data_IF_277333869674
#
_entry.id   IF_277333869674
#
_cell.length_a   1.000
_cell.length_b   1.000
_cell.length_c   1.000
_cell.angle_alpha   90.00
_cell.angle_beta   90.00
_cell.angle_gamma   90.00
#
_symmetry.space_group_name_H-M   'P 1'
#
loop_
_entity.id
_entity.type
_entity.pdbx_description
1 polymer ?
#
# COMPACT_ATOMS: atom_id res chain seq x y z
N UNK A 1 -16.37 -25.57 20.65
CA UNK A 1 -15.25 -25.33 19.77
C UNK A 1 -14.66 -24.13 19.33
N UNK A 2 -16.17 -23.10 19.01
CA UNK A 2 -15.66 -21.62 18.23
C UNK A 2 -15.25 -20.95 19.22
N UNK A 3 -15.65 -20.90 20.23
CA UNK A 3 -14.77 -19.96 21.34
C UNK A 3 -13.88 -19.37 21.42
N UNK A 4 -12.74 -20.23 20.97
CA UNK A 4 -11.35 -20.00 21.08
C UNK A 4 -11.39 -19.57 19.26
N UNK A 5 -11.92 -19.82 18.21
CA UNK A 5 -11.79 -19.26 17.21
C UNK A 5 -12.45 -17.40 16.86
N UNK A 6 -13.01 -17.76 17.44
CA UNK A 6 -13.78 -16.29 17.54
C UNK A 6 -12.66 -14.77 18.31
N UNK A 7 -12.56 -15.78 19.74
CA UNK A 7 -11.76 -14.65 20.52
C UNK A 7 -10.22 -14.59 19.53
N UNK A 8 -9.77 -15.21 18.81
CA UNK A 8 -8.54 -14.89 18.50
C UNK A 8 -8.77 -14.59 16.90
N UNK A 9 -9.49 -14.44 16.28
CA UNK A 9 -10.08 -13.57 14.62
C UNK A 9 -10.23 -12.68 14.52
N UNK A 10 -11.45 -12.36 15.58
CA UNK A 10 -12.16 -11.40 16.03
C UNK A 10 -10.99 -9.75 15.98
N UNK A 11 -10.34 -9.93 16.85
CA UNK A 11 -9.26 -8.56 17.12
C UNK A 11 -8.63 -8.65 16.00
N UNK A 12 -8.40 -9.63 15.00
CA UNK A 12 -7.68 -9.52 13.60
C UNK A 12 -8.11 -8.77 12.60
N UNK A 13 -9.49 -9.35 12.60
CA UNK A 13 -10.11 -9.20 11.21
C UNK A 13 -10.85 -7.10 12.21
N UNK A 14 -11.03 -6.74 13.33
CA UNK A 14 -11.32 -5.66 13.67
C UNK A 14 -9.92 -4.20 13.52
N UNK A 15 -8.73 -5.17 13.59
CA UNK A 15 -7.64 -4.49 13.05
C UNK A 15 -7.69 -3.75 11.26
N UNK A 16 -7.87 -5.22 10.54
CA UNK A 16 -7.90 -5.15 9.45
C UNK A 16 -8.89 -4.01 8.83
N UNK A 17 -10.57 -4.07 9.42
CA UNK A 17 -11.35 -3.10 8.90
C UNK A 17 -11.57 -1.73 9.72
N UNK A 18 -10.50 -1.61 10.62
CA UNK A 18 -10.06 0.08 11.16
C UNK A 18 -8.93 0.62 10.13
N UNK A 19 -8.36 -0.61 9.88
CA UNK A 19 -7.05 0.41 8.24
C UNK A 19 -7.48 0.57 7.45
N UNK A 20 -8.71 -0.30 6.62
CA UNK A 20 -9.51 -0.56 5.82
C UNK A 20 -9.97 0.61 6.12
N UNK A 21 -10.98 0.92 6.73
CA UNK A 21 -12.06 2.58 6.92
C UNK A 21 -11.07 3.76 7.35
N UNK A 22 -9.91 3.80 7.43
CA UNK A 22 -8.79 4.75 7.42
C UNK A 22 -8.71 5.14 6.28
N UNK A 23 -7.87 4.33 4.90
CA UNK A 23 -7.39 4.61 4.20
C UNK A 23 -8.56 4.94 2.90
N UNK A 24 -9.73 4.19 3.10
CA UNK A 24 -10.57 4.44 1.93
C UNK A 24 -11.97 5.62 2.88
N UNK A 25 -11.45 6.16 3.62
CA UNK A 25 -12.09 7.36 3.98
C UNK A 25 -12.68 8.45 3.31
N UNK A 26 -11.62 8.72 2.64
CA UNK A 26 -11.68 9.76 1.66
C UNK A 26 -11.92 9.09 -0.02
N UNK A 27 -12.23 7.98 0.59
CA UNK A 27 -12.37 7.11 -1.29
C UNK A 27 -13.96 7.40 -1.55
N UNK A 28 -14.44 8.13 -2.75
CA UNK A 28 -15.83 8.45 -2.98
C UNK A 28 -16.39 7.14 -3.34
N UNK A 29 -15.96 5.98 -3.31
CA UNK A 29 -16.84 5.10 -3.16
C UNK A 29 -16.99 4.51 -1.86
N UNK A 30 -16.58 4.52 -0.69
CA UNK A 30 -16.26 3.78 0.13
C UNK A 30 -16.27 4.59 1.77
N UNK A 31 -16.66 5.97 1.40
CA UNK A 31 -16.87 6.65 2.83
C UNK A 31 -18.05 6.46 3.85
N UNK A 32 -18.20 7.11 4.57
CA UNK A 32 -19.33 6.65 5.94
C UNK A 32 -20.55 7.29 5.35
N UNK A 33 -21.19 8.07 4.09
CA UNK A 33 -21.62 8.43 3.34
C UNK A 33 -22.51 7.64 2.38
N UNK A 34 -21.62 6.72 1.95
CA UNK A 34 -21.75 5.93 0.94
C UNK A 34 -22.58 4.66 0.70
N UNK A 35 -23.67 4.17 0.37
CA UNK A 35 -24.66 3.36 0.65
C UNK A 35 -23.80 1.75 -0.27
N UNK A 36 -23.97 0.64 0.88
CA UNK A 36 -23.60 -0.20 0.47
C UNK A 36 -23.73 -0.86 -1.02
N UNK A 37 -22.70 -1.17 -1.78
CA UNK A 37 -23.20 -1.49 -3.51
C UNK A 37 -22.85 -2.93 -3.35
N UNK A 38 -23.94 -3.64 -2.77
CA UNK A 38 -23.90 -4.84 -2.83
C UNK A 38 -25.58 -5.39 -3.68
N UNK A 39 -26.03 -4.91 -4.30
CA UNK A 39 -27.50 -4.98 -5.31
C UNK A 39 -26.83 -4.57 -6.46
N UNK A 40 -25.93 -5.56 -7.39
CA UNK A 40 -25.77 -5.59 -8.78
C UNK A 40 -27.09 -5.74 -9.84
N UNK A 41 -28.37 -4.83 -10.11
CA UNK A 41 -28.81 -4.66 -11.00
C UNK A 41 -28.73 -4.48 -11.71
N UNK A 42 -28.29 -5.12 -13.47
CA UNK A 42 -28.07 -4.49 -14.79
C UNK A 42 -28.56 -3.24 -15.32
N UNK A 43 -28.26 -2.55 -16.12
CA UNK A 43 -28.09 -1.55 -17.34
C UNK A 43 -28.64 -0.43 -17.17
N UNK A 44 -28.12 0.19 -18.05
CA UNK A 44 -26.91 0.62 -19.18
C UNK A 44 -26.42 1.84 -18.89
N UNK A 45 -25.48 1.85 -19.57
CA UNK A 45 -24.95 3.78 -20.03
C UNK A 45 -25.96 4.84 -19.98
N UNK A 46 -24.89 6.42 -19.72
CA UNK A 46 -24.90 7.18 -20.33
C UNK A 46 -23.69 8.47 -20.00
N UNK A 47 -23.19 8.87 -20.65
CA UNK A 47 -21.92 9.51 -20.84
C UNK A 47 -21.51 10.92 -20.18
N UNK A 48 -20.56 11.30 -20.21
CA UNK A 48 -19.41 12.58 -20.75
C UNK A 48 -18.74 12.71 -19.32
N UNK A 49 -17.34 12.93 -19.68
CA UNK A 49 -16.13 13.91 -20.22
C UNK A 49 -15.78 14.97 -19.21
N UNK A 50 -14.46 14.75 -19.31
CA UNK A 50 -13.98 15.59 -18.55
C UNK A 50 -12.62 15.44 -18.30
N UNK A 51 -11.91 16.03 -19.51
CA UNK A 51 -10.33 15.65 -19.95
C UNK A 51 -9.80 17.12 -19.25
N UNK A 52 -8.33 17.09 -18.54
CA UNK A 52 -7.46 17.94 -18.41
C UNK A 52 -6.75 17.76 -17.34
N UNK A 53 -5.41 17.88 -17.01
CA UNK A 53 -4.12 18.41 -17.58
C UNK A 53 -3.16 18.20 -16.60
N UNK A 54 -1.71 17.60 -17.53
CA UNK A 54 -0.12 17.57 -16.41
C UNK A 54 0.32 18.71 -16.06
N UNK A 55 1.07 18.60 -14.93
CA UNK A 55 2.06 19.21 -14.18
C UNK A 55 2.96 18.72 -13.69
N UNK A 56 4.41 18.60 -14.08
CA UNK A 56 5.61 17.81 -13.85
C UNK A 56 5.97 19.33 -12.60
N UNK A 57 6.40 19.24 -11.52
CA UNK A 57 7.56 19.46 -11.02
C UNK A 57 8.64 19.51 -9.97
N UNK A 58 9.93 18.79 -10.95
CA UNK A 58 10.87 18.06 -10.83
C UNK A 58 11.64 19.15 -9.61
N UNK A 59 11.47 18.72 -8.04
CA UNK A 59 12.97 19.02 -7.22
C UNK A 59 13.56 17.99 -6.53
N UNK A 60 14.84 17.79 -7.29
CA UNK A 60 15.67 16.98 -6.98
C UNK A 60 16.30 17.67 -5.81
N UNK A 61 16.30 16.96 -4.49
CA UNK A 61 17.73 17.04 -3.07
C UNK A 61 17.92 16.35 -3.12
N UNK A 62 19.39 16.63 -3.65
CA UNK A 62 20.67 15.40 -3.76
C UNK A 62 20.72 14.98 -1.79
N UNK A 63 21.22 13.85 -1.75
CA UNK A 63 21.25 13.38 -0.26
C UNK A 63 22.83 14.02 0.59
N UNK A 64 22.11 13.78 1.65
CA UNK A 64 22.85 13.34 3.06
C UNK A 64 22.30 12.13 3.36
N UNK A 65 23.01 10.94 3.49
CA UNK A 65 22.86 10.03 4.23
C UNK A 65 23.83 9.05 4.99
N UNK A 66 24.21 9.21 5.86
CA UNK A 66 25.11 8.76 7.09
C UNK A 66 24.73 7.20 7.26
N UNK A 67 25.93 6.51 6.81
CA UNK A 67 25.70 4.77 6.66
C UNK A 67 25.22 4.05 7.58
N UNK A 68 24.83 2.93 7.79
CA UNK A 68 24.98 1.81 7.84
C UNK A 68 23.47 0.72 8.12
N UNK A 69 22.60 1.07 7.89
CA UNK A 69 21.06 0.03 7.58
C UNK A 69 21.02 0.48 6.11
N UNK A 70 20.01 -0.52 5.34
CA UNK A 70 20.08 -0.88 4.01
C UNK A 70 19.01 0.96 3.10
N UNK A 71 19.85 1.22 2.74
CA UNK A 71 19.24 2.94 2.51
C UNK A 71 18.25 3.22 1.59
N UNK A 72 17.02 3.11 2.63
CA UNK A 72 16.02 3.77 1.58
C UNK A 72 15.80 4.53 1.01
N UNK A 73 15.62 4.69 -0.13
CA UNK A 73 15.56 6.48 -1.06
C UNK A 73 13.99 7.27 -0.26
N UNK A 74 13.45 8.10 -0.03
CA UNK A 74 12.78 8.44 0.51
C UNK A 74 11.52 7.98 -0.19
N UNK A 75 11.87 8.31 -1.63
CA UNK A 75 10.17 7.55 -2.35
C UNK A 75 9.83 6.41 -2.30
N UNK A 76 10.94 5.25 -2.15
CA UNK A 76 10.44 3.92 -1.32
C UNK A 76 9.81 3.79 -0.07
N UNK A 77 10.17 4.65 0.72
CA UNK A 77 9.90 4.94 1.94
C UNK A 77 8.30 5.07 1.78
N UNK A 78 7.91 6.20 1.03
CA UNK A 78 6.65 7.13 0.89
C UNK A 78 5.63 5.78 0.19
N UNK A 79 6.16 5.20 -0.86
CA UNK A 79 5.64 3.89 -1.36
C UNK A 79 5.53 2.81 -0.35
N UNK A 80 6.00 2.48 0.56
CA UNK A 80 6.34 1.41 1.78
C UNK A 80 5.01 1.54 2.46
N UNK A 81 4.82 3.27 2.75
CA UNK A 81 3.71 3.82 3.76
C UNK A 81 2.20 3.60 3.26
N UNK A 82 2.15 3.43 1.89
CA UNK A 82 1.03 2.66 1.04
C UNK A 82 0.71 1.45 1.58
N UNK A 83 1.19 0.81 2.13
CA UNK A 83 1.24 -0.60 2.37
C UNK A 83 0.86 -0.54 4.17
N UNK A 84 -0.86 -1.47 3.72
CA UNK A 84 -1.34 -1.37 5.13
C UNK A 84 -0.51 -2.36 6.44
N UNK A 85 -0.68 -1.38 7.28
CA UNK A 85 0.55 -1.41 8.45
C UNK A 85 0.50 -2.98 9.12
N UNK A 86 -0.35 -3.72 8.91
CA UNK A 86 -0.40 -5.03 9.79
C UNK A 86 0.34 -6.22 8.78
N UNK A 87 0.83 -5.98 7.07
CA UNK A 87 1.44 -6.45 6.47
C UNK A 87 2.37 -5.66 5.65
N UNK A 88 3.12 -4.33 6.49
CA UNK A 88 4.17 -3.34 6.17
C UNK A 88 5.44 -4.03 6.84
N UNK A 89 5.74 -4.54 7.78
CA UNK A 89 6.40 -5.04 8.44
C UNK A 89 7.55 -6.36 7.57
N UNK A 90 6.41 -7.33 6.79
CA UNK A 90 6.62 -8.13 6.34
C UNK A 90 7.11 -7.24 4.80
N UNK A 91 6.16 -6.47 4.05
CA UNK A 91 6.42 -6.13 3.05
C UNK A 91 8.10 -5.84 3.08
N UNK A 92 8.60 -4.86 3.99
CA UNK A 92 10.04 -3.59 4.44
C UNK A 92 10.90 -5.33 4.38
N UNK A 93 11.11 -5.95 5.23
CA UNK A 93 12.01 -7.00 5.33
C UNK A 93 11.86 -8.06 4.05
N UNK A 94 11.10 -8.56 3.52
CA UNK A 94 11.07 -9.09 1.97
C UNK A 94 12.29 -7.80 1.37
N UNK A 95 12.01 -6.80 0.92
CA UNK A 95 12.26 -5.69 0.14
C UNK A 95 13.79 -5.57 0.71
N UNK A 96 14.46 -5.41 1.98
CA UNK A 96 15.05 -5.80 2.69
C UNK A 96 16.28 -6.89 1.97
N UNK A 97 15.78 -8.15 2.46
CA UNK A 97 16.39 -9.79 2.07
C UNK A 97 16.36 -9.83 0.55
N UNK A 98 15.48 -9.14 -0.21
CA UNK A 98 15.67 -9.23 -1.87
C UNK A 98 17.07 -8.34 -2.00
N UNK A 99 16.98 -7.30 -1.86
CA UNK A 99 18.25 -6.02 -2.19
C UNK A 99 19.60 -6.68 -1.65
N UNK A 100 19.67 -7.10 -0.02
CA UNK A 100 20.73 -8.01 0.22
C UNK A 100 21.27 -8.98 -0.75
N UNK A 101 20.27 -10.12 -1.49
CA UNK A 101 20.64 -11.18 -1.66
C UNK A 101 21.03 -10.41 -3.37
N UNK A 102 20.75 -9.18 -4.21
CA UNK A 102 20.76 -9.32 -5.28
C UNK A 102 21.76 -7.80 -4.88
N UNK A 103 22.81 -7.39 -3.75
CA UNK A 103 23.31 -6.43 -3.89
C UNK A 103 22.98 -4.98 -3.94
N UNK A 104 22.07 -5.22 -4.02
CA UNK A 104 21.28 -3.38 -4.34
C UNK A 104 20.97 -2.49 -3.31
N UNK A 105 22.32 -1.14 -3.43
CA UNK A 105 21.94 -0.42 -2.44
C UNK A 105 22.19 0.91 -3.39
N UNK A 106 21.53 2.02 -3.31
CA UNK A 106 20.13 2.02 -2.52
C UNK A 106 18.73 1.14 -2.39
N UNK A 107 17.75 0.72 -1.78
CA UNK A 107 16.50 0.57 -1.81
C UNK A 107 15.82 1.53 -2.51
N UNK A 108 15.67 1.53 -3.89
CA UNK A 108 14.72 1.97 -4.40
C UNK A 108 12.87 1.36 -4.77
N UNK A 109 12.24 2.47 -5.28
CA UNK A 109 10.86 2.28 -5.51
C UNK A 109 10.52 1.17 -6.07
N UNK A 110 11.46 0.61 -7.41
CA UNK A 110 11.54 -0.71 -7.97
C UNK A 110 12.09 -1.76 -7.72
N UNK A 111 13.07 -1.41 -6.49
CA UNK A 111 13.56 -2.78 -5.75
C UNK A 111 12.29 -3.39 -4.61
N UNK A 112 11.48 -2.32 -4.82
CA UNK A 112 10.29 -2.26 -3.67
C UNK A 112 9.19 -3.39 -4.45
N UNK A 113 8.88 -3.16 -5.89
CA UNK A 113 7.72 -3.87 -6.72
C UNK A 113 8.72 -4.73 -7.10
N UNK A 114 9.90 -5.10 -7.71
CA UNK A 114 10.62 -6.33 -7.66
C UNK A 114 10.80 -7.15 -6.51
N UNK A 115 10.74 -6.87 -5.88
CA UNK A 115 10.82 -7.72 -4.34
C UNK A 115 9.41 -8.48 -4.00
N UNK A 116 8.05 -7.78 -4.15
CA UNK A 116 6.72 -7.69 -3.80
C UNK A 116 6.16 -9.03 -4.88
N UNK A 117 6.67 -8.61 -6.27
CA UNK A 117 6.97 -9.61 -7.43
C UNK A 117 7.53 -11.10 -7.23
N UNK A 118 8.71 -10.77 -6.64
CA UNK A 118 9.49 -12.18 -6.37
C UNK A 118 8.87 -13.03 -4.81
N UNK A 119 8.68 -12.46 -4.07
CA UNK A 119 7.66 -12.88 -2.99
C UNK A 119 6.39 -13.21 -2.77
N UNK A 120 5.66 -12.66 -3.76
CA UNK A 120 3.62 -12.80 -4.31
C UNK A 120 3.88 -14.26 -4.61
N UNK A 121 4.90 -15.13 -4.99
CA UNK A 121 4.53 -16.89 -5.26
C UNK A 121 4.72 -17.48 -3.59
#
# INVERSE_FOLDING_TARGET
ANVIFDSWVHPLMMGLEEHLLQMFRDDFEFNDQAQASHLHAHAPAAAAAGTEVVSDDETLVLAEVPADDAAWTPDAERELKKIPFFVRGKARRNTELFAARKGIRPITVETLYDAKAHFAR
#
